data_IF_827617984777
#
_entry.id   IF_827617984777
#
_cell.length_a   1.000
_cell.length_b   1.000
_cell.length_c   1.000
_cell.angle_alpha   90.00
_cell.angle_beta   90.00
_cell.angle_gamma   90.00
#
_symmetry.space_group_name_H-M   'P 1'
#
loop_
_entity.id
_entity.type
_entity.pdbx_description
1 polymer ?
#
# COMPACT_ATOMS: atom_id res chain seq x y z
N UNK A 1 9.21 40.44 -11.74
CA UNK A 1 7.86 39.93 -12.00
C UNK A 1 7.94 38.73 -13.03
N UNK A 2 8.82 38.74 -13.87
CA UNK A 2 9.30 37.70 -14.32
C UNK A 2 9.50 36.36 -13.82
N UNK A 3 10.41 36.76 -12.85
CA UNK A 3 11.28 35.84 -11.75
C UNK A 3 10.28 35.31 -10.63
N UNK A 4 9.62 35.61 -10.22
CA UNK A 4 8.61 35.63 -9.34
C UNK A 4 7.19 34.64 -9.55
N UNK A 5 6.97 34.94 -11.26
CA UNK A 5 6.10 34.10 -12.05
C UNK A 5 7.08 32.58 -11.89
N UNK A 6 8.34 33.03 -12.18
CA UNK A 6 9.31 31.72 -12.57
C UNK A 6 9.18 31.14 -11.31
N UNK A 7 9.31 31.34 -10.23
CA UNK A 7 9.28 30.59 -9.01
C UNK A 7 8.15 29.91 -8.26
N UNK A 8 6.55 30.54 -8.80
CA UNK A 8 5.15 29.78 -8.65
C UNK A 8 5.20 29.09 -9.74
N UNK A 9 5.76 29.06 -11.02
CA UNK A 9 5.34 27.75 -11.88
C UNK A 9 5.99 26.50 -11.64
N UNK A 10 7.53 26.95 -10.76
CA UNK A 10 8.58 25.75 -10.24
C UNK A 10 7.64 25.18 -8.88
N UNK A 11 7.16 26.13 -7.99
CA UNK A 11 6.72 25.72 -6.78
C UNK A 11 5.34 24.34 -7.47
N UNK A 12 4.55 25.16 -8.46
CA UNK A 12 2.81 24.12 -9.34
C UNK A 12 3.71 22.60 -9.75
N UNK A 13 4.80 22.94 -10.48
CA UNK A 13 5.35 21.64 -10.75
C UNK A 13 6.21 20.80 -9.80
N UNK A 14 6.06 21.24 -8.40
CA UNK A 14 7.12 20.13 -7.60
C UNK A 14 5.87 19.69 -6.62
N UNK A 15 4.21 20.23 -6.61
CA UNK A 15 3.24 19.10 -6.00
C UNK A 15 2.96 18.07 -7.00
N UNK A 16 3.34 17.69 -8.21
CA UNK A 16 2.47 16.75 -8.91
C UNK A 16 3.22 15.41 -7.87
N UNK A 17 1.78 14.77 -7.64
CA UNK A 17 2.52 13.51 -7.64
C UNK A 17 3.32 12.90 -8.08
N UNK A 18 4.20 11.65 -7.57
CA UNK A 18 5.54 11.17 -8.31
C UNK A 18 4.34 9.52 -8.52
N UNK A 19 4.61 9.15 -9.72
CA UNK A 19 4.04 7.76 -10.33
C UNK A 19 4.86 6.57 -9.45
N UNK A 20 5.49 6.55 -8.70
CA UNK A 20 6.77 5.98 -8.25
C UNK A 20 5.96 5.87 -6.28
N UNK A 21 4.83 6.53 -5.53
CA UNK A 21 4.39 6.59 -5.02
C UNK A 21 3.47 5.33 -4.61
N UNK A 22 3.40 4.16 -4.90
CA UNK A 22 2.87 2.72 -4.31
C UNK A 22 2.47 2.55 -3.18
N UNK A 23 1.38 2.96 -2.16
CA UNK A 23 1.00 3.40 -1.07
C UNK A 23 0.52 1.10 -0.75
N UNK A 24 -0.08 0.82 -1.75
CA UNK A 24 -0.07 -0.83 -1.62
C UNK A 24 0.53 -1.86 -2.59
N UNK A 25 0.57 -2.76 -1.91
CA UNK A 25 0.95 -4.11 -2.41
C UNK A 25 -0.07 -4.96 -2.29
N UNK A 26 -0.49 -5.59 -3.05
CA UNK A 26 -1.21 -7.31 -3.08
C UNK A 26 -0.67 -8.12 -2.43
N UNK A 27 -1.37 -8.82 -1.55
CA UNK A 27 -1.05 -10.33 -1.00
C UNK A 27 -2.00 -11.20 -1.72
N UNK A 28 -1.91 -12.36 -2.64
CA UNK A 28 -2.88 -13.62 -2.35
C UNK A 28 -2.11 -15.06 -2.14
N UNK A 29 -3.89 -15.34 -1.48
CA UNK A 29 -2.98 -16.83 -1.12
C UNK A 29 -3.65 -17.54 -0.59
N UNK A 30 -3.83 -18.94 -0.13
CA UNK A 30 -4.85 -20.04 0.28
C UNK A 30 -4.49 -20.42 1.74
N UNK A 31 -5.36 -19.97 2.92
CA UNK A 31 -4.84 -20.69 3.75
C UNK A 31 -5.54 -21.88 4.32
N UNK A 32 -4.60 -22.97 4.52
CA UNK A 32 -4.98 -24.44 4.54
C UNK A 32 -4.75 -25.04 6.43
N UNK A 33 -5.47 -25.57 6.37
CA UNK A 33 -4.91 -26.75 7.73
C UNK A 33 -4.20 -28.01 7.81
N UNK A 34 -3.97 -28.86 8.88
CA UNK A 34 -2.62 -29.79 8.80
C UNK A 34 -3.73 -31.25 7.73
N UNK A 35 -5.37 -31.21 7.48
CA UNK A 35 -5.52 -31.76 6.44
C UNK A 35 -5.67 -31.76 4.93
N UNK A 36 -4.83 -30.00 4.79
CA UNK A 36 -5.43 -29.83 3.36
C UNK A 36 -6.66 -29.11 3.31
N UNK A 37 -7.53 -29.11 4.03
CA UNK A 37 -8.76 -28.47 4.00
C UNK A 37 -8.44 -26.67 3.70
N UNK A 38 -9.37 -25.63 3.09
CA UNK A 38 -9.35 -24.58 2.79
C UNK A 38 -10.20 -23.97 4.19
N UNK A 39 -9.21 -22.61 4.83
CA UNK A 39 -10.09 -22.08 6.07
C UNK A 39 -10.30 -20.86 5.71
N UNK A 40 -11.55 -21.03 5.70
CA UNK A 40 -12.11 -19.77 5.16
C UNK A 40 -12.66 -18.87 6.32
N UNK A 41 -12.15 -17.60 5.89
CA UNK A 41 -12.43 -16.31 7.15
C UNK A 41 -11.29 -16.24 7.79
N UNK A 42 -10.32 -16.39 7.61
CA UNK A 42 -8.95 -16.60 8.68
C UNK A 42 -8.59 -15.21 8.81
N UNK A 43 -8.34 -15.38 9.95
CA UNK A 43 -7.65 -14.17 10.56
C UNK A 43 -6.10 -14.12 10.11
N UNK A 44 -5.80 -12.78 9.38
CA UNK A 44 -4.55 -12.56 9.29
C UNK A 44 -3.66 -11.03 9.28
N UNK A 45 -3.11 -10.83 10.22
CA UNK A 45 -2.13 -9.81 10.25
C UNK A 45 -1.17 -9.76 9.30
N UNK A 46 -0.68 -8.46 8.48
CA UNK A 46 0.31 -8.21 7.63
C UNK A 46 1.03 -7.14 8.16
N UNK A 47 2.47 -7.50 8.80
CA UNK A 47 2.93 -5.85 8.95
C UNK A 47 4.16 -5.55 8.04
N UNK A 48 3.89 -4.34 7.52
CA UNK A 48 5.26 -3.99 6.82
C UNK A 48 6.61 -3.61 8.34
N UNK A 49 7.65 -4.41 7.59
CA UNK A 49 8.74 -4.34 8.49
C UNK A 49 9.06 -2.84 8.65
N UNK A 50 9.39 -2.43 7.09
CA UNK A 50 10.16 -1.17 6.68
C UNK A 50 9.45 0.61 7.58
N UNK A 51 8.00 0.07 7.90
CA UNK A 51 6.77 0.86 8.47
C UNK A 51 6.80 0.78 9.37
N UNK A 52 6.42 -0.76 10.06
CA UNK A 52 5.91 -1.05 11.20
C UNK A 52 4.28 -1.35 11.01
N UNK A 53 3.46 -0.54 10.22
CA UNK A 53 2.41 -0.98 10.32
C UNK A 53 1.46 -2.31 10.23
N UNK A 54 0.80 -2.59 10.65
CA UNK A 54 -0.12 -4.03 10.33
C UNK A 54 -1.62 -3.53 10.13
N UNK A 55 -2.07 -4.46 9.12
CA UNK A 55 -2.89 -4.73 8.57
C UNK A 55 -3.64 -5.71 9.10
N UNK A 56 -4.63 -5.62 9.76
CA UNK A 56 -5.41 -7.02 10.02
C UNK A 56 -6.94 -7.39 8.54
N UNK A 57 -6.51 -8.18 8.44
CA UNK A 57 -7.53 -8.98 7.44
C UNK A 57 -8.52 -10.23 7.44
N UNK A 58 -9.79 -10.62 7.12
CA UNK A 58 -10.17 -12.01 6.48
C UNK A 58 -9.96 -12.41 5.17
N UNK A 59 -9.60 -13.79 5.24
CA UNK A 59 -9.63 -13.82 4.10
C UNK A 59 -10.64 -14.82 3.26
N UNK A 60 -10.54 -14.62 2.03
CA UNK A 60 -12.34 -14.85 1.21
C UNK A 60 -12.55 -16.03 1.05
N UNK A 61 -11.87 -17.34 1.05
CA UNK A 61 -12.06 -18.75 0.74
C UNK A 61 -11.43 -18.82 -0.58
#
# INVERSE_FOLDING_TARGET
>A
MLHLLVLVVAACLLSLPLAAQVRSSAITGTVTDSSGAVVPAAAVVVTNQETNISLEVRTTG
#
